data_IF_258008248670
#
_entry.id   IF_258008248670
#
_cell.length_a   1.000
_cell.length_b   1.000
_cell.length_c   1.000
_cell.angle_alpha   90.00
_cell.angle_beta   90.00
_cell.angle_gamma   90.00
#
_symmetry.space_group_name_H-M   'P 1'
#
loop_
_entity.id
_entity.type
_entity.pdbx_description
1 polymer ?
#
# COMPACT_ATOMS: atom_id res chain seq x y z
N UNK A 1 9.47 2.00 -22.29
CA UNK A 1 9.79 1.67 -20.39
C UNK A 1 8.14 0.36 -20.39
N UNK A 2 8.58 -0.61 -19.83
CA UNK A 2 7.29 -1.61 -19.53
C UNK A 2 7.27 -1.25 -18.42
N UNK A 3 6.06 -0.30 -17.86
CA UNK A 3 5.68 -0.25 -16.67
C UNK A 3 4.31 -1.26 -16.24
N UNK A 4 5.78 -1.98 -15.45
CA UNK A 4 4.96 -3.50 -15.06
C UNK A 4 3.49 -3.19 -14.27
N UNK A 5 2.59 -3.97 -14.21
CA UNK A 5 1.37 -3.64 -13.64
C UNK A 5 1.27 -3.34 -12.13
N UNK A 6 0.14 -2.95 -11.65
CA UNK A 6 0.50 -2.83 -10.43
C UNK A 6 -0.39 -4.36 -10.26
N UNK A 7 0.09 -5.39 -8.96
CA UNK A 7 -0.54 -6.30 -8.84
C UNK A 7 -1.92 -6.39 -8.07
N UNK A 8 -2.70 -6.67 -8.32
CA UNK A 8 -3.95 -6.89 -7.41
C UNK A 8 -3.88 -7.52 -5.97
N UNK A 9 -4.76 -7.49 -5.17
CA UNK A 9 -4.96 -7.84 -3.59
C UNK A 9 -3.96 -7.13 -2.91
N UNK A 10 -3.06 -5.87 -3.01
CA UNK A 10 -2.25 -5.56 -2.30
C UNK A 10 -2.48 -3.79 -2.07
N UNK A 11 -3.92 -3.80 -2.39
CA UNK A 11 -4.42 -2.48 -1.94
C UNK A 11 -3.90 -1.28 -2.39
N UNK A 12 -3.57 -1.45 -3.97
CA UNK A 12 -3.04 -0.53 -4.84
C UNK A 12 -3.61 0.13 -6.08
N UNK A 13 -4.72 -0.45 -6.44
CA UNK A 13 -5.45 -0.78 -7.41
C UNK A 13 -6.77 0.16 -6.61
N UNK A 14 -7.62 1.20 -7.90
CA UNK A 14 -8.61 2.06 -7.29
C UNK A 14 -9.60 1.45 -7.01
N UNK A 15 -10.20 0.19 -7.49
CA UNK A 15 -10.98 -0.84 -6.69
C UNK A 15 -10.60 -1.31 -5.45
N UNK A 16 -10.14 -1.41 -4.99
CA UNK A 16 -9.38 -2.04 -3.46
C UNK A 16 -9.43 -0.94 -2.03
N UNK A 17 -9.60 0.09 -3.16
CA UNK A 17 -9.73 1.92 -1.79
C UNK A 17 -10.99 2.26 -1.69
N UNK A 18 -10.94 2.52 -0.56
CA UNK A 18 -12.61 2.38 0.05
C UNK A 18 -13.59 3.82 -0.83
N UNK A 19 -13.07 4.87 -1.28
CA UNK A 19 -13.94 5.26 -1.75
C UNK A 19 -13.56 5.58 -3.41
N UNK A 20 -12.50 4.92 -3.87
CA UNK A 20 -11.81 4.70 -5.72
C UNK A 20 -11.27 5.76 -5.63
N UNK A 21 -10.25 6.49 -4.65
CA UNK A 21 -9.33 7.78 -4.30
C UNK A 21 -8.15 6.92 -3.09
N UNK A 22 -6.80 7.36 -3.85
CA UNK A 22 -5.66 7.58 -3.43
C UNK A 22 -5.99 8.13 -2.08
N UNK A 23 -5.55 7.57 -0.69
CA UNK A 23 -5.52 7.82 0.68
C UNK A 23 -4.40 9.06 0.56
N UNK A 24 -4.69 10.58 0.80
CA UNK A 24 -4.12 11.97 1.05
C UNK A 24 -3.81 11.63 2.32
N UNK A 25 -4.37 11.17 3.20
CA UNK A 25 -3.77 11.06 4.68
C UNK A 25 -3.87 9.79 5.88
N UNK A 26 -3.39 9.54 6.69
CA UNK A 26 -3.71 8.57 7.79
C UNK A 26 -3.66 9.19 8.90
N UNK A 27 -4.37 8.28 9.72
CA UNK A 27 -4.56 9.00 11.27
C UNK A 27 -3.64 7.92 12.29
N UNK A 28 -2.49 8.05 12.68
CA UNK A 28 -1.72 7.49 13.61
C UNK A 28 -2.36 7.37 15.04
N UNK A 29 -3.33 6.72 15.75
CA UNK A 29 -2.86 6.40 17.06
C UNK A 29 -2.06 6.57 17.73
N UNK A 30 -1.83 7.52 18.77
CA UNK A 30 -0.80 7.23 19.70
C UNK A 30 -1.10 7.52 20.85
N UNK A 31 -0.04 7.59 21.91
CA UNK A 31 -0.15 7.45 23.26
C UNK A 31 -0.81 6.31 23.61
N UNK A 32 -1.06 6.35 26.13
CA UNK A 32 -1.28 5.49 26.30
C UNK A 32 -3.06 5.65 25.78
N UNK A 33 -3.65 4.31 25.28
CA UNK A 33 -4.97 3.63 25.22
C UNK A 33 -5.09 4.53 23.66
N UNK A 34 -4.44 5.00 22.89
CA UNK A 34 -4.72 5.60 21.47
C UNK A 34 -5.29 7.03 21.59
N UNK A 35 -5.20 7.59 22.94
CA UNK A 35 -5.67 9.12 23.51
C UNK A 35 -5.23 9.95 22.68
N UNK A 36 -4.24 9.99 21.66
CA UNK A 36 -3.62 11.02 20.89
C UNK A 36 -3.79 10.69 19.36
N UNK A 37 -4.45 11.33 18.22
CA UNK A 37 -4.34 10.91 17.06
C UNK A 37 -3.35 11.95 16.63
N UNK A 38 -2.74 11.42 15.04
CA UNK A 38 -1.73 12.08 14.67
C UNK A 38 -2.41 12.45 12.63
N UNK A 39 -2.50 13.12 12.02
CA UNK A 39 -2.60 13.17 10.85
C UNK A 39 -1.36 13.43 10.23
N UNK A 40 -1.27 12.25 9.56
CA UNK A 40 -0.11 12.33 8.85
C UNK A 40 -0.80 12.43 7.04
N UNK A 41 -0.35 13.44 6.41
CA UNK A 41 -0.32 13.94 4.96
C UNK A 41 0.27 12.89 4.56
N UNK A 42 -0.12 11.97 3.02
CA UNK A 42 0.63 11.25 2.30
C UNK A 42 0.24 11.45 0.72
N UNK A 43 1.12 12.66 0.55
CA UNK A 43 0.87 13.22 -1.24
C UNK A 43 1.31 11.79 -1.93
N UNK A 44 0.48 11.69 -2.70
CA UNK A 44 0.57 11.14 -4.16
C UNK A 44 1.59 10.81 -4.61
N UNK A 45 2.08 12.01 -5.54
CA UNK A 45 3.79 12.10 -6.14
C UNK A 45 4.71 11.47 -5.08
N UNK A 46 4.66 11.31 -3.70
CA UNK A 46 5.82 10.60 -2.68
C UNK A 46 5.40 9.21 -2.52
N UNK A 47 3.97 8.85 -2.27
CA UNK A 47 3.54 8.05 -1.26
C UNK A 47 2.89 6.56 -2.77
N UNK A 48 2.43 6.58 -3.62
CA UNK A 48 1.54 6.37 -4.35
C UNK A 48 3.12 5.53 -5.59
N UNK A 49 4.10 5.92 -5.56
CA UNK A 49 5.03 5.65 -6.79
C UNK A 49 5.88 4.29 -5.52
N UNK A 50 6.11 5.17 -4.39
CA UNK A 50 6.67 4.02 -3.46
C UNK A 50 5.44 2.50 -3.24
N UNK A 51 4.34 3.18 -3.13
CA UNK A 51 3.16 2.00 -2.97
C UNK A 51 3.41 0.67 -3.67
N UNK A 52 3.32 0.98 -4.84
CA UNK A 52 3.38 0.71 -6.05
C UNK A 52 4.51 -0.55 -6.06
N UNK A 53 5.79 -0.09 -6.24
CA UNK A 53 7.00 -0.87 -5.96
C UNK A 53 7.35 -1.47 -4.78
N UNK A 54 6.14 -1.27 -3.86
CA UNK A 54 6.91 -2.19 -2.31
C UNK A 54 6.07 -3.29 -2.58
N UNK A 55 4.54 -3.34 -3.41
CA UNK A 55 3.50 -4.28 -3.57
C UNK A 55 3.81 -5.02 -4.54
N UNK A 56 4.68 -4.53 -6.12
CA UNK A 56 5.66 -5.47 -6.84
C UNK A 56 6.60 -6.30 -6.61
N UNK A 57 7.33 -5.73 -5.27
CA UNK A 57 7.79 -6.77 -4.27
C UNK A 57 7.62 -7.94 -3.59
N UNK A 58 6.51 -7.53 -3.25
CA UNK A 58 5.12 -8.16 -2.10
C UNK A 58 4.83 -9.59 -3.04
N UNK A 59 4.16 -8.79 -4.01
CA UNK A 59 3.77 -10.06 -5.13
C UNK A 59 4.65 -10.69 -5.36
N UNK A 60 6.21 -10.66 -5.98
CA UNK A 60 6.98 -11.68 -6.01
C UNK A 60 7.53 -12.47 -5.00
N UNK A 61 7.70 -12.02 -3.40
CA UNK A 61 8.13 -12.85 -2.44
C UNK A 61 7.15 -13.92 -2.34
N UNK A 62 5.68 -13.59 -2.14
CA UNK A 62 4.24 -14.32 -2.36
C UNK A 62 4.69 -15.44 -3.35
N UNK A 63 5.03 -14.95 -4.64
CA UNK A 63 4.75 -16.57 -5.52
C UNK A 63 5.97 -16.97 -5.09
N UNK A 64 7.19 -16.37 -5.20
CA UNK A 64 8.02 -17.44 -4.53
C UNK A 64 8.00 -18.44 -3.18
N UNK A 65 6.94 -18.07 -2.11
CA UNK A 65 7.01 -18.77 -1.52
C UNK A 65 6.20 -20.02 -1.94
N UNK A 66 4.99 -19.42 -2.74
CA UNK A 66 4.09 -20.86 -3.19
C UNK A 66 4.78 -21.84 -3.82
N UNK A 67 6.06 -21.17 -4.75
CA UNK A 67 7.04 -22.13 -5.44
C UNK A 67 7.48 -22.82 -4.86
N UNK A 68 7.93 -22.46 -3.08
CA UNK A 68 8.79 -22.91 -2.39
C UNK A 68 8.08 -24.39 -1.62
N UNK A 69 6.23 -24.22 -1.65
CA UNK A 69 6.03 -25.17 -1.11
C UNK A 69 5.06 -26.52 -1.86
N UNK A 70 5.67 -26.12 -3.04
CA UNK A 70 5.26 -26.83 -3.84
C UNK A 70 6.50 -28.34 -4.41
#
# INVERSE_FOLDING_TARGET
EQRKSVPEGYGLLPDEWEDGVYPTFEILKSGRRGSKQLRVALPDSIWRPRAEMWGRGLALLDRMQYMSED
#
